data_IF_723310429000
#
_entry.id   IF_723310429000
#
_cell.length_a   1.000
_cell.length_b   1.000
_cell.length_c   1.000
_cell.angle_alpha   90.00
_cell.angle_beta   90.00
_cell.angle_gamma   90.00
#
_symmetry.space_group_name_H-M   'P 1'
#
loop_
_entity.id
_entity.type
_entity.pdbx_description
1 polymer ?
#
# COMPACT_ATOMS: atom_id res chain seq x y z
N UNK A 1 17.75 -5.30 -13.31
CA UNK A 1 18.31 -6.76 -12.73
C UNK A 1 18.01 -7.43 -12.09
N UNK A 2 17.48 -8.87 -12.54
CA UNK A 2 16.77 -9.71 -11.63
C UNK A 2 17.56 -10.18 -10.67
N UNK A 3 16.69 -9.98 -9.96
CA UNK A 3 16.89 -10.51 -8.20
C UNK A 3 16.79 -12.15 -7.81
N UNK A 4 17.95 -12.72 -8.62
CA UNK A 4 18.24 -14.05 -8.51
C UNK A 4 19.24 -14.47 -7.18
N UNK A 5 19.11 -15.27 -6.74
CA UNK A 5 19.28 -16.13 -5.42
C UNK A 5 20.40 -16.68 -5.73
N UNK A 6 22.03 -16.61 -5.35
CA UNK A 6 22.93 -17.06 -6.15
C UNK A 6 22.85 -18.55 -6.02
N UNK A 7 22.23 -19.31 -5.41
CA UNK A 7 22.05 -20.57 -5.32
C UNK A 7 20.61 -21.22 -5.99
N UNK A 8 19.94 -20.25 -6.93
CA UNK A 8 18.82 -21.08 -7.69
C UNK A 8 19.16 -21.96 -8.54
N UNK A 9 19.00 -23.03 -8.46
CA UNK A 9 18.71 -23.62 -9.36
C UNK A 9 18.33 -23.96 -10.83
N UNK A 10 17.19 -23.21 -10.64
CA UNK A 10 16.12 -22.67 -11.80
C UNK A 10 16.94 -21.39 -12.52
N UNK A 11 17.57 -21.02 -12.94
CA UNK A 11 17.58 -19.68 -13.35
C UNK A 11 16.80 -19.00 -14.31
N UNK A 12 16.46 -17.90 -15.16
CA UNK A 12 15.99 -17.85 -16.74
C UNK A 12 16.81 -18.44 -17.54
N UNK A 13 17.88 -18.25 -17.72
CA UNK A 13 18.25 -19.43 -18.54
C UNK A 13 18.59 -20.62 -18.42
N UNK A 14 18.59 -21.47 -17.10
CA UNK A 14 18.09 -22.79 -17.25
C UNK A 14 16.20 -23.10 -17.39
N UNK A 15 15.93 -22.28 -17.10
CA UNK A 15 14.07 -22.31 -17.34
C UNK A 15 14.39 -22.76 -18.53
N UNK A 16 14.84 -21.52 -19.68
CA UNK A 16 14.63 -21.52 -21.52
C UNK A 16 15.42 -22.56 -21.84
N UNK A 17 16.77 -23.14 -21.27
CA UNK A 17 16.57 -24.34 -21.95
C UNK A 17 16.01 -25.58 -21.49
N UNK A 18 15.44 -25.87 -20.50
CA UNK A 18 14.85 -26.22 -20.15
C UNK A 18 13.19 -26.64 -20.73
N UNK A 19 12.86 -25.40 -21.30
CA UNK A 19 11.11 -25.56 -22.24
C UNK A 19 11.90 -25.40 -23.74
N UNK A 20 12.80 -25.59 -23.87
CA UNK A 20 13.66 -25.57 -25.46
C UNK A 20 13.82 -27.10 -25.53
N UNK A 21 14.20 -27.83 -24.77
CA UNK A 21 14.97 -29.14 -25.05
C UNK A 21 13.58 -30.27 -24.91
N UNK A 22 14.00 -31.23 -26.43
CA UNK A 22 12.96 -32.54 -26.46
C UNK A 22 13.29 -33.48 -25.64
N UNK A 23 14.51 -33.63 -24.52
CA UNK A 23 14.29 -34.69 -23.72
C UNK A 23 13.55 -35.09 -22.95
N UNK A 24 13.49 -36.24 -22.35
CA UNK A 24 12.43 -36.59 -21.53
C UNK A 24 12.60 -36.19 -20.14
N UNK A 25 11.57 -35.83 -19.73
CA UNK A 25 11.18 -35.15 -18.47
C UNK A 25 11.70 -35.55 -16.91
N UNK A 26 12.32 -36.80 -17.27
CA UNK A 26 13.23 -37.07 -15.86
C UNK A 26 14.67 -37.15 -16.10
N UNK A 27 15.36 -37.18 -17.35
CA UNK A 27 16.35 -36.81 -17.56
C UNK A 27 16.87 -35.46 -17.28
N UNK A 28 16.11 -34.47 -17.61
CA UNK A 28 16.15 -32.78 -17.43
C UNK A 28 15.95 -32.91 -15.38
N UNK A 29 15.14 -33.57 -15.27
CA UNK A 29 14.91 -33.40 -13.59
C UNK A 29 16.11 -34.00 -13.06
N UNK A 30 16.57 -34.97 -13.17
CA UNK A 30 18.21 -34.98 -13.20
C UNK A 30 19.31 -34.58 -13.19
N UNK A 31 19.74 -34.17 -14.32
CA UNK A 31 20.10 -33.15 -15.00
C UNK A 31 20.45 -32.01 -13.85
N UNK A 32 19.44 -31.00 -13.93
CA UNK A 32 19.06 -29.80 -13.22
C UNK A 32 18.77 -30.04 -11.55
N UNK A 33 18.63 -31.21 -11.03
CA UNK A 33 18.36 -31.63 -9.37
C UNK A 33 17.03 -30.59 -9.03
N UNK A 34 16.03 -31.25 -9.88
CA UNK A 34 14.71 -30.11 -9.46
C UNK A 34 13.75 -31.62 -10.15
N UNK A 35 12.35 -31.43 -9.41
CA UNK A 35 11.39 -32.54 -9.38
C UNK A 35 10.79 -32.53 -11.17
N UNK A 36 10.49 -33.34 -11.92
CA UNK A 36 9.37 -33.32 -13.19
C UNK A 36 8.45 -32.48 -13.18
N UNK A 37 7.66 -32.34 -12.21
CA UNK A 37 6.47 -30.58 -12.54
C UNK A 37 7.55 -29.84 -12.68
N UNK A 38 8.44 -29.59 -12.02
CA UNK A 38 9.38 -28.54 -11.87
C UNK A 38 9.40 -28.18 -13.91
N UNK A 39 9.81 -29.42 -14.15
CA UNK A 39 10.07 -29.32 -15.86
C UNK A 39 9.22 -29.01 -16.86
N UNK A 40 8.21 -29.60 -16.14
CA UNK A 40 6.88 -29.60 -16.89
C UNK A 40 5.90 -28.51 -16.89
N UNK A 41 6.52 -27.64 -15.84
CA UNK A 41 5.70 -26.20 -15.55
C UNK A 41 6.58 -25.33 -16.60
N UNK A 42 7.56 -25.42 -16.86
CA UNK A 42 9.12 -24.69 -17.47
C UNK A 42 8.56 -25.02 -19.10
N UNK A 43 7.92 -25.94 -19.34
CA UNK A 43 7.63 -26.38 -20.75
C UNK A 43 6.88 -25.69 -21.06
N UNK A 44 5.77 -26.09 -20.01
CA UNK A 44 3.94 -25.75 -20.59
C UNK A 44 4.24 -23.71 -20.10
N UNK A 45 5.24 -23.23 -19.65
CA UNK A 45 5.20 -21.75 -19.68
C UNK A 45 6.21 -21.64 -21.21
N UNK A 46 7.46 -22.47 -21.49
CA UNK A 46 7.39 -21.49 -23.28
C UNK A 46 9.03 -20.49 -22.97
N UNK A 47 9.82 -20.61 -23.85
CA UNK A 47 11.18 -20.15 -23.60
C UNK A 47 10.76 -18.58 -23.58
N UNK A 48 9.57 -18.42 -24.19
CA UNK A 48 9.04 -16.65 -24.10
C UNK A 48 8.59 -16.37 -22.63
N UNK A 49 8.33 -17.59 -21.56
CA UNK A 49 8.02 -17.00 -20.46
C UNK A 49 8.84 -17.44 -19.31
N UNK A 50 9.80 -17.15 -19.24
CA UNK A 50 10.92 -17.75 -18.16
C UNK A 50 11.12 -16.89 -16.90
N UNK A 51 10.53 -15.82 -16.78
CA UNK A 51 10.49 -14.94 -15.99
C UNK A 51 9.50 -15.36 -14.75
N UNK A 52 9.98 -14.92 -13.44
CA UNK A 52 9.16 -14.98 -12.34
C UNK A 52 7.98 -14.22 -12.46
N UNK A 53 6.74 -15.14 -12.25
CA UNK A 53 6.14 -13.95 -12.67
C UNK A 53 5.30 -13.56 -10.72
N UNK A 54 4.69 -12.84 -10.75
CA UNK A 54 4.01 -12.24 -9.40
C UNK A 54 3.93 -13.10 -8.43
N UNK A 55 3.83 -13.08 -7.26
CA UNK A 55 3.62 -14.37 -6.25
C UNK A 55 2.11 -13.54 -5.55
N UNK A 56 1.56 -12.44 -6.33
CA UNK A 56 0.55 -11.68 -5.93
C UNK A 56 -0.57 -11.96 -6.10
N UNK A 57 -1.76 -12.91 -5.65
CA UNK A 57 -3.18 -13.01 -6.03
C UNK A 57 -3.50 -11.85 -7.52
N UNK A 58 -4.31 -12.92 -8.19
CA UNK A 58 -4.42 -12.12 -9.45
C UNK A 58 -6.19 -10.78 -9.04
N UNK A 59 -6.63 -11.57 -7.92
CA UNK A 59 -7.60 -11.39 -7.90
C UNK A 59 -7.66 -11.38 -5.84
N UNK A 60 -7.85 -10.58 -5.19
CA UNK A 60 -7.43 -10.25 -3.68
C UNK A 60 -9.26 -10.44 -3.53
N UNK A 61 -9.09 -11.01 -2.07
CA UNK A 61 -11.07 -11.67 -2.09
C UNK A 61 -11.48 -10.17 -1.08
N UNK A 62 -12.04 -9.12 -1.20
CA UNK A 62 -12.16 -8.33 -0.82
C UNK A 62 -13.52 -8.01 -0.09
N UNK A 63 -12.78 -7.65 1.34
CA UNK A 63 -14.47 -7.77 2.57
C UNK A 63 -15.48 -6.77 2.34
N UNK A 64 -15.06 -5.66 1.54
CA UNK A 64 -16.01 -4.88 0.76
C UNK A 64 -16.60 -4.84 -0.40
N UNK A 65 -17.91 -4.74 -0.87
CA UNK A 65 -18.40 -4.81 -2.08
C UNK A 65 -17.68 -3.24 -2.57
N UNK A 66 -18.19 -3.75 -4.29
CA UNK A 66 -17.70 -2.07 -5.25
C UNK A 66 -18.53 -1.09 -4.41
N UNK A 67 -19.43 -1.06 -4.36
CA UNK A 67 -20.28 0.15 -3.37
C UNK A 67 -19.84 0.61 -2.10
N UNK A 68 -19.69 0.32 -1.40
CA UNK A 68 -18.41 0.50 -0.30
C UNK A 68 -17.49 0.87 -0.13
N UNK A 69 -16.51 0.42 -1.51
CA UNK A 69 -15.19 0.73 -2.05
C UNK A 69 -15.16 2.39 -2.29
N UNK A 70 -16.37 2.73 -3.07
CA UNK A 70 -17.06 3.73 -3.62
C UNK A 70 -16.83 4.80 -2.58
N UNK A 71 -17.87 4.18 -1.54
CA UNK A 71 -18.27 5.07 -0.57
C UNK A 71 -16.94 5.77 0.44
N UNK A 72 -15.94 4.52 0.93
CA UNK A 72 -14.62 5.16 1.46
C UNK A 72 -14.14 5.71 0.58
N UNK A 73 -13.79 5.75 -0.86
CA UNK A 73 -12.93 6.71 -1.83
C UNK A 73 -13.78 8.23 -1.43
N UNK A 74 -14.96 7.93 -1.82
CA UNK A 74 -15.88 9.44 -1.54
C UNK A 74 -15.61 9.84 -0.02
N UNK A 75 -15.67 9.61 0.45
CA UNK A 75 -15.52 10.15 1.99
C UNK A 75 -14.01 10.81 2.46
N UNK A 76 -12.77 9.55 2.23
CA UNK A 76 -12.03 10.26 1.63
C UNK A 76 -11.34 12.04 1.08
N UNK A 77 -11.74 12.03 -0.73
CA UNK A 77 -11.93 13.03 -1.11
C UNK A 77 -12.62 14.26 -0.23
N UNK A 78 -13.80 13.86 0.06
CA UNK A 78 -14.61 14.87 0.54
C UNK A 78 -14.14 15.32 2.11
N UNK A 79 -13.44 14.83 2.93
CA UNK A 79 -13.11 15.05 4.26
C UNK A 79 -11.79 15.39 4.26
N UNK A 80 -11.04 14.45 3.21
CA UNK A 80 -9.20 14.71 3.79
C UNK A 80 -8.53 13.90 5.19
N UNK A 81 -9.60 13.09 6.20
CA UNK A 81 -9.42 12.80 7.14
C UNK A 81 -8.55 11.80 6.96
N UNK A 82 -7.66 11.71 8.03
CA UNK A 82 -6.57 10.84 8.30
C UNK A 82 -7.15 9.35 8.06
N UNK A 83 -6.10 8.54 7.70
CA UNK A 83 -6.62 6.99 8.08
C UNK A 83 -7.24 7.07 9.41
N UNK A 84 -7.09 6.84 10.17
CA UNK A 84 -8.09 6.49 11.69
C UNK A 84 -9.23 6.86 11.60
N UNK A 85 -9.20 8.39 11.58
CA UNK A 85 -10.54 8.72 11.36
C UNK A 85 -11.50 8.58 10.67
N UNK A 86 -10.78 8.41 9.16
CA UNK A 86 -12.02 7.91 8.15
C UNK A 86 -12.65 6.20 8.54
N UNK A 87 -11.28 5.92 9.35
CA UNK A 87 -12.00 4.62 9.60
C UNK A 87 -12.75 4.53 10.73
N UNK A 88 -12.82 5.34 11.66
CA UNK A 88 -13.36 5.59 12.75
C UNK A 88 -14.93 5.94 12.04
N UNK A 89 -15.29 6.63 11.74
CA UNK A 89 -16.48 6.91 10.96
C UNK A 89 -16.97 5.96 10.17
N UNK A 90 -15.89 5.23 9.03
CA UNK A 90 -16.04 4.20 8.08
C UNK A 90 -16.48 3.22 8.93
N UNK A 91 -16.10 2.93 9.83
CA UNK A 91 -16.97 1.81 10.70
C UNK A 91 -17.92 1.67 11.59
N UNK A 92 -18.34 2.99 11.79
CA UNK A 92 -19.68 3.15 12.44
C UNK A 92 -20.97 2.54 11.65
N UNK A 93 -20.49 2.81 10.28
CA UNK A 93 -21.60 2.48 8.70
C UNK A 93 -20.95 1.16 8.34
N UNK A 94 -20.22 0.65 8.29
CA UNK A 94 -19.46 -0.26 7.78
C UNK A 94 -19.16 -1.16 8.81
N UNK A 95 -19.56 -1.71 9.86
CA UNK A 95 -18.70 -2.48 10.98
C UNK A 95 -17.49 -3.50 10.26
N UNK A 96 -17.73 -4.79 9.46
CA UNK A 96 -17.17 -5.37 8.99
C UNK A 96 -15.73 -5.10 7.98
N UNK A 97 -15.79 -3.23 7.51
CA UNK A 97 -14.64 -2.75 7.66
C UNK A 97 -13.45 -2.50 8.38
N UNK A 98 -12.11 -3.36 8.64
CA UNK A 98 -11.40 -2.43 9.76
C UNK A 98 -10.44 -1.54 9.10
N UNK A 99 -9.52 -1.13 10.10
CA UNK A 99 -8.21 -0.12 9.43
C UNK A 99 -8.03 -0.58 8.22
N UNK A 100 -7.25 -2.00 7.88
CA UNK A 100 -6.56 -2.47 7.29
C UNK A 100 -7.34 -2.41 6.04
N UNK A 101 -8.81 -3.10 5.93
CA UNK A 101 -9.60 -3.30 4.88
C UNK A 101 -9.96 -1.49 4.26
N UNK A 102 -10.18 -0.56 4.77
CA UNK A 102 -9.86 1.16 4.71
C UNK A 102 -8.60 1.35 3.86
N UNK A 103 -7.45 1.18 4.44
CA UNK A 103 -6.29 1.23 4.33
C UNK A 103 -5.37 0.18 2.39
N UNK A 104 -5.79 -0.67 2.36
CA UNK A 104 -6.29 -1.33 1.27
C UNK A 104 -7.01 -0.67 0.23
N UNK A 105 -8.25 -0.67 0.52
CA UNK A 105 -8.84 0.30 -0.57
C UNK A 105 -8.47 1.86 -0.76
N UNK A 106 -7.86 2.33 0.22
CA UNK A 106 -7.15 3.84 -0.18
C UNK A 106 -5.77 3.65 -1.39
N UNK A 107 -5.36 2.56 -0.87
CA UNK A 107 -3.83 1.94 -1.42
C UNK A 107 -4.57 1.51 -3.35
N UNK A 108 -5.37 1.04 -3.08
CA UNK A 108 -6.01 0.02 -4.19
C UNK A 108 -6.34 1.62 -5.33
N UNK A 109 -7.02 2.09 -4.88
CA UNK A 109 -7.46 3.82 -5.40
C UNK A 109 -6.12 4.81 -5.56
N UNK A 110 -5.42 4.55 -5.14
CA UNK A 110 -4.06 5.60 -4.67
C UNK A 110 -4.37 6.57 -4.00
N UNK A 111 -5.43 6.97 -3.33
CA UNK A 111 -5.92 7.94 -2.27
C UNK A 111 -4.92 7.51 -1.07
N UNK A 112 -4.20 6.83 -0.60
CA UNK A 112 -3.42 6.32 0.78
C UNK A 112 -2.62 7.63 1.32
N UNK A 113 -2.45 8.58 0.43
CA UNK A 113 -1.55 9.41 0.49
C UNK A 113 -2.64 11.08 0.41
N UNK A 114 -2.56 11.85 1.41
CA UNK A 114 -2.96 13.05 0.98
C UNK A 114 -2.10 13.78 0.27
N UNK A 115 -2.97 14.67 -0.44
CA UNK A 115 -2.01 15.78 -1.53
C UNK A 115 -1.98 16.98 -0.35
N UNK A 116 -0.76 17.55 -0.35
CA UNK A 116 -0.42 18.69 0.40
C UNK A 116 -1.54 19.97 0.31
N UNK A 117 -2.06 20.07 1.49
CA UNK A 117 -2.96 21.41 1.10
C UNK A 117 -2.31 22.41 0.57
N UNK A 118 -2.78 22.80 -0.51
CA UNK A 118 -2.37 23.97 -1.23
C UNK A 118 -2.95 25.38 -0.33
N UNK A 119 -2.75 25.11 0.69
CA UNK A 119 -2.79 26.40 1.35
C UNK A 119 -1.66 27.34 1.36
N UNK A 120 -1.89 28.16 0.71
CA UNK A 120 -1.14 29.31 0.71
C UNK A 120 -1.32 29.94 2.06
N UNK A 121 -0.02 29.86 2.87
CA UNK A 121 -0.62 30.09 4.52
C UNK A 121 -1.03 31.50 4.06
N UNK A 122 -2.63 32.04 4.68
CA UNK A 122 -3.25 33.26 4.52
C UNK A 122 -2.35 34.06 5.10
N UNK A 123 -2.12 35.41 4.76
CA UNK A 123 -0.93 36.57 5.50
C UNK A 123 -1.60 36.61 6.57
N UNK A 124 -1.19 37.44 7.58
CA UNK A 124 -1.92 37.67 8.61
C UNK A 124 -2.75 38.46 8.64
N UNK A 125 -3.99 38.52 8.79
CA UNK A 125 -5.16 39.61 8.52
C UNK A 125 -5.53 39.63 10.24
N UNK A 126 -5.84 41.38 9.89
CA UNK A 126 -6.69 41.56 11.43
C UNK A 126 -7.84 40.57 11.55
N UNK A 127 -8.61 40.75 12.65
CA UNK A 127 -9.90 39.59 13.18
C UNK A 127 -10.98 40.67 12.57
N UNK A 128 -11.86 39.62 11.98
CA UNK A 128 -13.45 40.40 11.59
C UNK A 128 -13.85 40.82 12.83
N UNK A 129 -14.33 41.92 12.66
CA UNK A 129 -15.69 42.50 13.22
C UNK A 129 -16.61 41.73 13.44
N UNK A 130 -17.00 40.55 14.23
CA UNK A 130 -18.59 40.33 14.18
C UNK A 130 -19.13 40.59 15.44
N UNK A 131 -20.32 40.29 14.98
CA UNK A 131 -21.13 40.63 15.94
C UNK A 131 -21.18 39.67 17.16
N UNK A 132 -21.69 40.41 18.37
CA UNK A 132 -22.14 39.36 19.83
C UNK A 132 -22.81 38.21 19.37
N UNK A 133 -22.19 37.10 19.43
CA UNK A 133 -22.33 35.35 18.84
C UNK A 133 -21.81 34.74 18.23
N UNK A 134 -20.47 34.96 17.88
CA UNK A 134 -19.28 34.37 17.65
C UNK A 134 -18.40 33.82 18.61
N UNK A 135 -17.74 32.47 18.46
CA UNK A 135 -16.99 32.25 19.39
C UNK A 135 -15.41 31.66 18.60
N UNK A 136 -14.38 32.49 18.96
CA UNK A 136 -13.12 32.39 17.71
C UNK A 136 -11.91 31.12 18.64
N UNK A 137 -12.15 29.97 17.55
CA UNK A 137 -11.31 28.90 18.49
C UNK A 137 -10.08 28.78 17.43
N UNK A 138 -8.81 29.16 18.25
CA UNK A 138 -7.46 29.18 17.45
C UNK A 138 -6.85 28.13 17.87
N UNK A 139 -6.20 26.92 17.06
CA UNK A 139 -5.03 25.94 17.70
C UNK A 139 -4.00 26.37 17.25
N UNK A 140 -3.01 26.57 18.14
CA UNK A 140 -1.70 26.91 17.78
C UNK A 140 -0.97 25.50 18.41
N UNK A 141 0.17 24.82 17.64
CA UNK A 141 0.88 24.32 18.27
C UNK A 141 2.14 25.01 18.83
N UNK A 142 1.93 24.35 19.84
CA UNK A 142 3.17 25.14 20.54
C UNK A 142 4.79 24.33 20.74
N UNK A 143 5.60 25.59 20.44
CA UNK A 143 6.98 24.69 20.18
C UNK A 143 7.08 23.78 21.34
N UNK A 144 8.42 22.64 20.83
CA UNK A 144 8.84 21.78 22.17
C UNK A 144 9.25 22.92 23.34
N UNK A 145 9.37 21.92 24.63
CA UNK A 145 9.47 23.09 25.69
C UNK A 145 11.06 22.49 25.81
N UNK A 146 12.48 23.77 26.41
CA UNK A 146 13.32 23.78 26.41
C UNK A 146 13.59 23.70 27.94
N UNK A 147 13.71 22.51 28.53
CA UNK A 147 14.35 22.32 29.62
C UNK A 147 15.23 23.17 30.60
N UNK A 148 15.72 22.94 31.58
CA UNK A 148 17.07 24.22 32.06
C UNK A 148 18.32 23.74 31.89
N UNK A 149 18.36 22.32 31.34
CA UNK A 149 19.47 21.64 30.37
C UNK A 149 19.88 21.68 28.94
N UNK A 150 18.86 22.60 28.24
CA UNK A 150 18.69 23.22 27.31
C UNK A 150 17.75 21.80 26.06
N UNK A 151 17.27 21.04 26.83
CA UNK A 151 16.73 19.09 25.99
C UNK A 151 15.96 20.21 25.54
N UNK A 152 15.16 19.56 24.66
CA UNK A 152 13.87 19.75 23.62
C UNK A 152 13.11 18.80 24.15
N UNK A 153 12.32 18.21 24.68
CA UNK A 153 11.08 17.72 24.92
C UNK A 153 9.78 17.94 24.66
N UNK A 154 9.27 17.19 24.04
CA UNK A 154 7.47 17.42 23.72
C UNK A 154 6.94 17.73 25.46
N UNK A 155 5.58 18.16 24.99
CA UNK A 155 5.09 18.68 26.04
C UNK A 155 3.89 17.65 25.92
N UNK A 156 3.79 16.57 26.81
CA UNK A 156 2.99 15.94 27.29
C UNK A 156 1.90 16.57 28.12
N UNK A 157 0.67 16.58 27.90
CA UNK A 157 -0.68 16.59 28.53
C UNK A 157 -0.72 16.02 29.55
#
# INVERSE_FOLDING_TARGET
>A
MLAIHPNARTTPAVRAEIARSPEPSGVLAQRFGVSTETIRKWRKRGPADCQDRSARPHKLPWKASAAERAVVCALRRATGFPLDDLTFIVSHFLPHLNRDAVYRILKAAGLNRLTPADRTRKPHSAFKEDEVGFVHLDVKHLPKLQDRDGITRKRSL
#
